data_IF_977152724731
#
_entry.id   IF_977152724731
#
_cell.length_a   1.000
_cell.length_b   1.000
_cell.length_c   1.000
_cell.angle_alpha   90.00
_cell.angle_beta   90.00
_cell.angle_gamma   90.00
#
_symmetry.space_group_name_H-M   'P 1'
#
loop_
_entity.id
_entity.type
_entity.pdbx_description
1 polymer ?
#
# COMPACT_ATOMS: atom_id res chain seq x y z
N UNK A 1 -0.20 -14.11 60.55
CA UNK A 1 -1.86 -14.66 60.50
C UNK A 1 -2.73 -13.42 59.87
N UNK A 2 -2.74 -12.21 60.81
CA UNK A 2 -3.92 -11.44 60.25
C UNK A 2 -3.94 -11.10 58.76
N UNK A 3 -3.00 -10.81 57.93
CA UNK A 3 -3.20 -10.36 56.60
C UNK A 3 -3.10 -11.39 55.84
N UNK A 4 -2.89 -12.66 56.28
CA UNK A 4 -3.21 -14.07 55.64
C UNK A 4 -4.51 -14.37 55.50
N UNK A 5 -5.23 -14.43 57.29
CA UNK A 5 -6.58 -14.52 56.68
C UNK A 5 -7.41 -13.24 56.03
N UNK A 6 -7.08 -12.29 55.96
CA UNK A 6 -7.74 -11.11 54.99
C UNK A 6 -7.59 -11.82 53.50
N UNK A 7 -5.99 -11.78 53.45
CA UNK A 7 -5.61 -12.66 51.98
C UNK A 7 -7.05 -13.69 51.87
N UNK A 8 -6.89 -14.69 52.25
CA UNK A 8 -8.12 -15.78 51.97
C UNK A 8 -9.13 -15.53 52.18
N UNK A 9 -9.68 -14.64 52.46
CA UNK A 9 -11.31 -13.69 52.76
C UNK A 9 -11.75 -13.10 51.37
N UNK A 10 -10.53 -12.07 51.05
CA UNK A 10 -10.39 -11.68 49.48
C UNK A 10 -10.79 -12.70 48.43
N UNK A 11 -9.60 -13.34 48.41
CA UNK A 11 -9.96 -14.14 47.38
C UNK A 11 -11.22 -15.41 47.42
N UNK A 12 -11.86 -15.69 48.60
CA UNK A 12 -13.04 -16.43 48.26
C UNK A 12 -14.51 -15.33 47.68
N UNK A 13 -14.25 -14.13 48.30
CA UNK A 13 -14.87 -13.60 47.70
C UNK A 13 -14.45 -12.40 46.73
N UNK A 14 -13.84 -12.61 46.03
CA UNK A 14 -12.92 -11.79 45.00
C UNK A 14 -14.16 -11.68 43.85
N UNK A 15 -14.58 -12.55 43.06
CA UNK A 15 -15.14 -11.93 41.96
C UNK A 15 -16.95 -11.46 42.24
N UNK A 16 -17.31 -11.47 43.47
CA UNK A 16 -18.57 -10.76 43.55
C UNK A 16 -17.92 -9.16 43.95
N UNK A 17 -16.74 -8.55 45.08
CA UNK A 17 -16.03 -7.64 45.18
C UNK A 17 -16.14 -6.92 43.56
N UNK A 18 -15.03 -7.62 42.69
CA UNK A 18 -14.97 -7.18 41.16
C UNK A 18 -15.86 -6.66 41.05
N UNK A 19 -17.02 -7.70 40.32
CA UNK A 19 -17.89 -7.49 39.86
C UNK A 19 -18.96 -5.71 40.03
N UNK A 20 -19.17 -5.70 41.19
CA UNK A 20 -19.33 -4.51 41.80
C UNK A 20 -18.82 -3.31 41.90
N UNK A 21 -17.33 -3.67 41.39
CA UNK A 21 -16.30 -2.00 41.69
C UNK A 21 -16.11 -1.73 40.21
N UNK A 22 -16.49 -2.99 39.45
CA UNK A 22 -16.81 -2.66 37.78
C UNK A 22 -17.94 -2.04 37.06
N UNK A 23 -19.63 -2.63 37.73
CA UNK A 23 -20.57 -1.25 38.13
C UNK A 23 -20.20 -0.28 37.84
N UNK A 24 -19.65 0.05 39.30
CA UNK A 24 -19.28 1.47 39.80
C UNK A 24 -18.38 2.31 38.69
N UNK A 25 -17.32 1.59 38.11
CA UNK A 25 -16.54 2.14 37.17
C UNK A 25 -17.83 2.26 36.06
N UNK A 26 -18.86 1.52 35.21
CA UNK A 26 -19.24 1.90 34.10
C UNK A 26 -20.32 2.76 34.27
N UNK A 27 -20.43 3.21 35.74
CA UNK A 27 -21.77 4.25 36.26
C UNK A 27 -21.11 5.77 36.22
N UNK A 28 -19.53 5.99 35.85
CA UNK A 28 -19.33 7.14 36.35
C UNK A 28 -17.82 7.01 35.01
N UNK A 29 -18.20 8.71 34.05
CA UNK A 29 -17.28 8.30 33.04
C UNK A 29 -15.84 8.65 33.94
N UNK A 30 -14.38 7.92 33.26
CA UNK A 30 -13.16 8.32 33.90
C UNK A 30 -12.38 8.23 32.97
N UNK A 31 -11.28 9.00 32.94
CA UNK A 31 -9.98 8.97 32.36
C UNK A 31 -9.50 8.71 32.60
N UNK A 32 -9.44 7.36 33.75
CA UNK A 32 -8.45 6.35 34.07
C UNK A 32 -8.78 5.10 33.52
N UNK A 33 -7.22 4.53 32.74
CA UNK A 33 -8.01 3.30 33.05
C UNK A 33 -7.78 2.23 33.74
N UNK A 34 -8.93 1.53 33.81
CA UNK A 34 -9.22 0.86 35.32
C UNK A 34 -8.59 -0.64 35.11
N UNK A 35 -7.41 -0.83 35.60
CA UNK A 35 -6.75 -2.25 35.28
C UNK A 35 -7.33 -3.39 36.58
N UNK A 36 -7.62 -2.85 37.99
CA UNK A 36 -8.16 -4.05 38.36
C UNK A 36 -7.86 -3.45 39.61
N UNK A 37 -7.54 -4.89 40.70
CA UNK A 37 -7.35 -4.64 42.32
C UNK A 37 -6.28 -5.75 42.60
N UNK A 38 -4.66 -5.30 43.72
CA UNK A 38 -4.40 -6.13 44.21
C UNK A 38 -5.09 -7.45 45.29
N UNK A 39 -4.19 -8.10 45.52
CA UNK A 39 -4.37 -9.13 47.01
C UNK A 39 -5.35 -8.60 47.99
N UNK A 40 -4.69 -7.48 47.89
CA UNK A 40 -4.53 -6.63 49.26
C UNK A 40 -5.89 -5.90 49.26
N UNK A 41 -6.64 -5.38 47.81
CA UNK A 41 -7.89 -4.61 47.90
C UNK A 41 -7.59 -3.48 47.19
N UNK A 42 -5.92 -3.19 47.08
CA UNK A 42 -5.84 -1.42 46.08
C UNK A 42 -6.33 -1.83 44.84
N UNK A 43 -7.02 -0.14 44.77
CA UNK A 43 -7.26 -0.14 43.31
C UNK A 43 -5.81 0.08 42.22
N UNK A 44 -5.74 -0.67 41.42
CA UNK A 44 -4.91 -0.76 40.17
C UNK A 44 -5.61 0.15 38.63
N UNK A 45 -5.03 1.06 38.65
CA UNK A 45 -5.36 1.83 37.57
C UNK A 45 -4.20 2.69 36.47
N UNK A 46 -3.99 2.80 35.63
CA UNK A 46 -3.46 3.69 34.83
C UNK A 46 -3.66 4.67 34.42
N UNK A 47 -2.78 6.06 34.06
CA UNK A 47 -3.11 7.15 33.82
C UNK A 47 -3.29 7.10 32.26
N UNK A 48 -3.59 7.91 31.40
CA UNK A 48 -4.31 7.69 30.13
C UNK A 48 -2.69 8.03 29.00
N UNK A 49 -2.12 8.98 30.19
CA UNK A 49 -0.72 8.88 29.12
C UNK A 49 0.34 7.83 29.73
N UNK A 50 0.07 6.55 30.29
CA UNK A 50 1.08 5.58 30.32
C UNK A 50 0.90 4.71 29.27
N UNK A 51 -0.31 4.89 28.42
CA UNK A 51 -0.42 4.03 27.17
C UNK A 51 0.20 4.63 26.33
N UNK A 52 0.70 6.17 26.41
CA UNK A 52 1.38 6.70 24.82
C UNK A 52 2.41 5.59 24.74
N UNK A 53 3.14 5.77 25.45
CA UNK A 53 4.25 5.07 25.47
C UNK A 53 3.83 3.07 25.04
N UNK A 54 3.05 2.44 24.61
CA UNK A 54 2.82 1.28 24.03
C UNK A 54 2.83 0.45 25.69
N UNK A 55 1.90 -0.98 25.67
CA UNK A 55 2.10 -1.52 26.64
C UNK A 55 2.27 -3.24 26.09
N UNK A 56 3.34 -3.54 26.88
CA UNK A 56 3.57 -5.07 26.82
C UNK A 56 3.21 -6.33 27.41
N UNK A 57 1.76 -6.71 27.57
CA UNK A 57 1.40 -7.69 28.51
C UNK A 57 2.01 -9.19 28.43
N UNK A 58 2.61 -9.33 29.08
CA UNK A 58 2.81 -11.33 29.01
C UNK A 58 2.76 -12.08 29.87
N UNK A 59 2.35 -13.39 29.29
CA UNK A 59 2.06 -14.42 30.60
C UNK A 59 1.62 -15.65 29.89
N UNK A 60 0.89 -16.99 30.43
CA UNK A 60 0.62 -17.79 29.97
C UNK A 60 -0.74 -17.89 29.42
N UNK A 61 -1.65 -18.86 28.83
CA UNK A 61 -3.43 -19.36 29.22
C UNK A 61 -3.48 -19.24 30.17
N UNK A 62 -4.91 -18.28 30.39
CA UNK A 62 -5.02 -18.30 31.50
C UNK A 62 -4.76 -17.35 32.69
N UNK A 63 -3.71 -16.44 32.52
CA UNK A 63 -3.05 -15.59 33.35
C UNK A 63 -3.64 -14.18 33.01
N UNK A 64 -5.17 -14.06 32.08
CA UNK A 64 -5.86 -12.60 32.74
C UNK A 64 -5.49 -11.83 31.64
N UNK A 65 -4.78 -12.52 30.43
CA UNK A 65 -3.97 -11.36 29.35
C UNK A 65 -5.49 -10.73 28.39
N UNK A 66 -6.16 -11.72 28.17
CA UNK A 66 -7.39 -11.40 27.94
C UNK A 66 -8.57 -10.15 28.47
N UNK A 67 -8.59 -10.72 29.66
CA UNK A 67 -9.24 -9.62 30.53
C UNK A 67 -8.54 -8.39 30.39
N UNK A 68 -7.10 -8.31 30.76
CA UNK A 68 -6.23 -6.96 30.72
C UNK A 68 -6.89 -6.41 29.26
N UNK A 69 -6.34 -6.80 28.60
CA UNK A 69 -7.28 -6.07 26.78
C UNK A 69 -8.90 -5.97 26.95
N UNK A 70 -9.62 -6.44 27.75
CA UNK A 70 -11.16 -6.21 27.78
C UNK A 70 -10.95 -5.12 29.07
N UNK A 71 -10.17 -5.08 29.74
CA UNK A 71 -10.48 -3.57 30.67
C UNK A 71 -9.79 -2.06 29.81
N UNK A 72 -8.40 -2.77 28.63
CA UNK A 72 -8.02 -1.45 28.32
C UNK A 72 -9.14 -1.24 27.14
N UNK A 73 -10.01 -1.93 26.21
CA UNK A 73 -10.88 -1.75 25.52
C UNK A 73 -11.75 -1.29 26.38
N UNK A 74 -12.34 -1.51 27.78
CA UNK A 74 -13.94 -0.95 27.87
C UNK A 74 -13.50 0.73 28.55
N UNK A 75 -12.15 1.06 28.88
CA UNK A 75 -11.16 2.47 29.36
C UNK A 75 -11.47 3.24 28.13
N UNK A 76 -10.92 2.79 26.78
CA UNK A 76 -11.32 3.24 25.61
C UNK A 76 -12.47 3.75 25.33
N UNK A 77 -13.00 2.74 25.30
CA UNK A 77 -15.01 2.88 24.82
C UNK A 77 -15.37 4.38 25.93
N UNK A 78 -15.16 4.20 27.23
CA UNK A 78 -15.19 4.78 27.85
C UNK A 78 -15.16 7.02 27.64
N UNK A 79 -13.46 6.64 26.77
CA UNK A 79 -13.44 8.01 26.25
C UNK A 79 -13.39 8.14 25.03
N UNK A 80 -14.19 7.69 24.25
CA UNK A 80 -15.36 7.50 23.16
C UNK A 80 -13.43 7.40 22.34
N UNK A 81 -12.96 6.75 22.41
CA UNK A 81 -11.58 6.47 21.93
C UNK A 81 -11.91 5.06 20.80
N UNK A 82 -11.10 5.38 19.54
CA UNK A 82 -11.75 4.39 18.32
C UNK A 82 -10.96 3.49 18.70
N UNK A 83 -10.59 1.80 18.36
CA UNK A 83 -10.32 0.70 19.00
C UNK A 83 -9.86 -0.05 17.36
N UNK A 84 -8.59 -0.94 17.23
CA UNK A 84 -8.60 -1.45 16.14
C UNK A 84 -8.05 -2.56 16.86
N UNK A 85 -8.71 -3.77 17.09
CA UNK A 85 -8.19 -4.62 17.62
C UNK A 85 -8.07 -5.69 16.54
N UNK A 86 -6.57 -6.59 16.66
CA UNK A 86 -6.15 -7.75 15.84
C UNK A 86 -5.92 -9.11 16.47
N UNK A 87 -6.79 -9.94 16.39
CA UNK A 87 -6.94 -11.66 17.02
C UNK A 87 -5.71 -12.12 16.26
N UNK A 88 -4.53 -12.53 16.87
CA UNK A 88 -3.78 -13.76 16.00
C UNK A 88 -4.45 -15.05 16.49
N UNK A 89 -5.57 -15.65 17.54
CA UNK A 89 -6.27 -16.75 17.66
C UNK A 89 -7.44 -17.09 16.99
N UNK A 90 -7.99 -16.01 16.62
CA UNK A 90 -9.06 -16.26 15.37
C UNK A 90 -10.60 -17.30 16.85
N UNK A 91 -10.66 -16.76 17.68
CA UNK A 91 -11.37 -16.89 18.96
C UNK A 91 -12.89 -16.73 19.14
N UNK A 92 -14.11 -17.50 17.83
CA UNK A 92 -15.02 -16.92 17.94
C UNK A 92 -15.68 -16.68 19.15
N UNK A 93 -15.50 -16.95 20.17
CA UNK A 93 -15.94 -16.56 21.85
C UNK A 93 -15.58 -14.97 21.96
N UNK A 94 -14.26 -14.55 22.32
CA UNK A 94 -13.66 -13.91 21.80
C UNK A 94 -13.90 -12.51 21.11
N UNK A 95 -14.41 -12.79 20.24
CA UNK A 95 -14.70 -11.61 18.88
C UNK A 95 -16.20 -11.18 19.66
N UNK A 96 -16.96 -12.48 19.61
CA UNK A 96 -18.57 -12.34 20.49
C UNK A 96 -18.72 -11.56 21.38
N UNK A 97 -17.76 -11.56 22.80
CA UNK A 97 -17.88 -11.02 23.96
C UNK A 97 -17.48 -9.19 23.42
N UNK A 98 -15.94 -9.19 22.51
CA UNK A 98 -15.88 -7.69 22.12
C UNK A 98 -16.61 -7.32 21.30
N UNK A 99 -17.32 -7.62 20.37
CA UNK A 99 -18.77 -6.85 19.99
C UNK A 99 -19.51 -6.73 20.67
N UNK A 100 -20.19 -6.88 21.87
CA UNK A 100 -20.92 -6.74 22.68
C UNK A 100 -20.51 -6.02 23.52
N UNK A 101 -19.48 -5.78 24.28
CA UNK A 101 -18.73 -4.90 25.21
C UNK A 101 -19.14 -3.30 24.25
N UNK A 102 -18.30 -3.47 23.28
CA UNK A 102 -18.91 -2.33 22.35
C UNK A 102 -20.28 -1.86 22.01
N UNK A 103 -20.90 -2.66 21.68
CA UNK A 103 -22.24 -2.37 21.54
C UNK A 103 -23.18 -1.99 22.50
N UNK A 104 -22.78 -2.29 23.75
CA UNK A 104 -23.25 -1.88 25.42
C UNK A 104 -22.93 -0.53 25.22
N UNK A 105 -21.66 -0.05 25.14
CA UNK A 105 -21.48 1.21 24.71
C UNK A 105 -21.61 2.09 23.93
N UNK A 106 -22.75 1.95 22.49
CA UNK A 106 -23.04 2.15 21.39
C UNK A 106 -22.40 2.47 20.86
N UNK A 107 -21.19 1.48 20.00
CA UNK A 107 -20.19 1.88 19.38
C UNK A 107 -20.26 0.80 17.88
N UNK A 108 -20.44 1.04 17.23
CA UNK A 108 -20.47 0.36 15.71
C UNK A 108 -19.49 -0.38 15.59
N UNK A 109 -19.31 -1.68 15.49
CA UNK A 109 -18.52 -2.55 15.05
C UNK A 109 -18.67 -3.01 13.55
N UNK A 110 -17.25 -3.02 13.26
CA UNK A 110 -16.94 -3.94 12.19
C UNK A 110 -16.42 -5.23 12.16
N UNK A 111 -16.62 -5.98 11.74
CA UNK A 111 -15.64 -7.29 12.23
C UNK A 111 -15.33 -7.67 10.92
N UNK A 112 -14.22 -7.72 10.51
CA UNK A 112 -12.96 -8.14 9.29
C UNK A 112 -12.84 -9.67 9.67
N UNK A 113 -13.61 -10.69 9.21
CA UNK A 113 -13.74 -12.12 9.59
C UNK A 113 -14.38 -13.22 8.84
N UNK A 114 -14.32 -14.41 8.59
CA UNK A 114 -14.73 -15.54 7.50
C UNK A 114 -16.19 -15.76 8.49
N UNK A 115 -16.64 -15.22 9.31
CA UNK A 115 -17.95 -15.21 10.20
C UNK A 115 -18.79 -13.81 9.52
N UNK A 116 -17.76 -12.73 8.98
CA UNK A 116 -19.10 -11.66 9.13
C UNK A 116 -18.69 -11.83 7.60
N UNK A 117 -19.44 -10.74 6.96
CA UNK A 117 -19.74 -10.43 5.39
C UNK A 117 -18.99 -9.25 4.79
N UNK A 118 -18.56 -8.04 6.44
CA UNK A 118 -17.85 -7.39 5.85
C UNK A 118 -16.86 -7.48 5.24
N UNK A 119 -16.36 -6.74 3.87
CA UNK A 119 -15.01 -6.89 2.62
C UNK A 119 -14.43 -5.48 2.87
N UNK A 120 -13.19 -5.91 2.93
CA UNK A 120 -12.22 -5.32 3.26
C UNK A 120 -10.56 -5.22 1.84
N UNK A 121 -10.26 -3.42 1.61
CA UNK A 121 -9.43 -3.63 0.29
C UNK A 121 -8.63 -2.65 0.80
N UNK A 122 -7.25 -3.44 0.78
CA UNK A 122 -6.30 -2.35 1.57
C UNK A 122 -5.07 -1.72 0.88
N UNK A 123 -5.16 -2.12 -0.52
CA UNK A 123 -4.75 -1.40 -1.44
C UNK A 123 -5.91 -0.38 -2.57
N UNK A 124 -6.86 -0.13 -1.95
CA UNK A 124 -7.98 0.75 -3.08
C UNK A 124 -7.32 2.22 -2.55
N UNK A 125 -6.98 2.41 -1.86
CA UNK A 125 -6.66 4.08 -1.22
C UNK A 125 -5.09 3.87 -1.16
N UNK A 126 -4.60 5.40 -1.78
CA UNK A 126 -2.85 5.48 -1.39
C UNK A 126 -2.29 5.76 -2.55
N UNK A 127 -1.09 6.50 -2.25
CA UNK A 127 -0.35 5.83 -3.78
C UNK A 127 0.12 4.86 -4.28
N UNK A 128 1.02 4.87 -5.53
CA UNK A 128 1.25 3.56 -6.13
C UNK A 128 2.32 3.43 -5.22
N UNK A 129 3.62 3.95 -4.51
CA UNK A 129 4.30 3.74 -3.70
C UNK A 129 3.74 3.38 -2.55
N UNK A 130 2.69 3.66 -1.76
CA UNK A 130 2.17 2.69 -0.51
C UNK A 130 1.67 1.56 -1.17
N UNK A 131 0.97 1.41 -1.86
CA UNK A 131 0.23 0.30 -2.67
C UNK A 131 1.76 -0.88 -2.52
N UNK A 132 2.63 -0.41 -3.57
CA UNK A 132 3.68 -1.49 -3.36
C UNK A 132 4.23 -1.57 -1.99
N UNK A 133 4.74 -0.65 -1.51
CA UNK A 133 5.54 -1.05 -0.09
C UNK A 133 4.36 -2.15 0.85
N UNK A 134 2.86 -1.49 0.68
CA UNK A 134 2.14 -2.40 1.43
C UNK A 134 2.38 -4.22 0.97
N UNK A 135 2.27 -4.21 -0.19
CA UNK A 135 2.14 -5.84 -1.11
C UNK A 135 3.75 -6.12 -0.93
N UNK A 136 4.68 -5.57 -1.01
CA UNK A 136 6.38 -5.83 -1.08
C UNK A 136 6.37 -6.62 0.73
N UNK A 137 5.57 -5.82 1.65
CA UNK A 137 5.81 -6.21 3.09
C UNK A 137 5.17 -7.67 3.38
N UNK A 138 4.45 -7.83 2.57
CA UNK A 138 3.09 -9.12 2.51
C UNK A 138 4.47 -10.29 2.45
N UNK A 139 5.28 -10.26 1.93
CA UNK A 139 6.17 -11.23 1.57
C UNK A 139 7.86 -10.99 2.27
N UNK A 140 8.76 -12.33 2.01
CA UNK A 140 10.17 -12.09 2.72
C UNK A 140 10.77 -12.24 1.37
N UNK A 141 11.18 -11.38 0.86
CA UNK A 141 12.09 -10.49 -0.01
C UNK A 141 13.46 -10.93 0.17
N UNK A 142 14.61 -11.58 -0.54
CA UNK A 142 16.39 -11.22 0.17
C UNK A 142 16.38 -9.80 -0.67
N UNK A 143 17.18 -9.23 1.37
CA UNK A 143 17.67 -7.89 1.48
C UNK A 143 19.48 -7.90 0.78
N UNK A 144 19.90 -8.87 0.46
CA UNK A 144 21.08 -9.55 0.49
C UNK A 144 21.28 -10.17 -0.82
N UNK A 145 22.76 -9.92 -1.62
CA UNK A 145 23.26 -10.62 -2.68
C UNK A 145 22.73 -10.26 -3.87
N UNK A 146 22.45 -11.82 -5.06
CA UNK A 146 21.89 -11.21 -6.17
C UNK A 146 20.31 -11.64 -5.84
N UNK A 147 20.08 -11.61 -4.67
CA UNK A 147 18.40 -11.64 -4.33
C UNK A 147 17.57 -10.38 -4.65
N UNK A 148 18.47 -9.60 -3.77
CA UNK A 148 18.34 -8.14 -3.20
C UNK A 148 17.94 -7.65 -4.97
N UNK A 149 18.42 -7.89 -6.17
CA UNK A 149 18.52 -7.17 -7.24
C UNK A 149 17.29 -7.34 -7.90
N UNK A 150 16.79 -8.70 -8.02
CA UNK A 150 15.77 -9.33 -7.91
C UNK A 150 13.97 -8.94 -7.67
N UNK A 151 14.44 -8.46 -6.13
CA UNK A 151 13.50 -7.55 -5.45
C UNK A 151 13.66 -6.25 -5.58
N UNK A 152 14.35 -5.43 -6.08
CA UNK A 152 13.95 -3.83 -6.33
C UNK A 152 13.69 -4.26 -7.77
N UNK A 153 13.93 -5.20 -8.62
CA UNK A 153 13.09 -5.20 -10.09
C UNK A 153 11.72 -5.56 -9.95
N UNK A 154 11.09 -6.65 -9.16
CA UNK A 154 9.97 -6.81 -8.53
C UNK A 154 9.22 -5.83 -7.88
N UNK A 155 9.74 -5.04 -7.15
CA UNK A 155 9.44 -3.99 -6.33
C UNK A 155 9.12 -2.69 -7.41
N UNK A 156 9.78 -2.53 -8.60
CA UNK A 156 9.73 -1.37 -9.41
C UNK A 156 8.44 -1.52 -10.41
N UNK A 157 8.72 -2.90 -10.86
CA UNK A 157 7.48 -3.15 -11.67
C UNK A 157 6.17 -3.30 -11.35
N UNK A 158 5.75 -3.78 -9.76
CA UNK A 158 4.72 -4.04 -9.40
C UNK A 158 4.43 -2.58 -9.21
N UNK A 159 5.04 -1.61 -8.73
CA UNK A 159 4.83 -0.08 -8.78
C UNK A 159 4.35 0.05 -9.85
N UNK A 160 4.74 -0.17 -11.52
CA UNK A 160 4.43 0.29 -12.76
C UNK A 160 2.90 -0.27 -12.70
N UNK A 161 2.89 -1.65 -12.63
CA UNK A 161 1.80 -1.70 -12.74
C UNK A 161 0.50 -1.70 -11.55
N UNK A 162 0.78 -1.20 -10.82
CA UNK A 162 -0.36 -0.29 -10.00
C UNK A 162 -0.46 1.55 -10.56
N UNK A 163 0.69 1.82 -10.91
CA UNK A 163 0.35 3.40 -12.45
C UNK A 163 -0.66 3.17 -13.02
N UNK A 164 0.01 2.20 -14.18
CA UNK A 164 -0.97 1.92 -14.88
C UNK A 164 -2.45 1.34 -15.05
N UNK A 165 -2.85 0.41 -13.44
CA UNK A 165 -4.24 0.41 -13.04
C UNK A 165 -4.34 1.87 -12.99
N UNK A 166 -4.04 2.66 -12.04
CA UNK A 166 -4.63 3.91 -12.20
C UNK A 166 -4.62 5.14 -13.61
N UNK A 167 -3.87 4.81 -14.14
CA UNK A 167 -4.16 5.27 -15.69
C UNK A 167 -5.59 5.09 -16.46
N UNK A 168 -5.37 3.56 -16.50
CA UNK A 168 -6.29 3.23 -17.34
C UNK A 168 -7.77 3.39 -16.10
N UNK A 169 -8.05 4.37 -15.14
CA UNK A 169 -8.85 4.45 -14.54
C UNK A 169 -9.68 2.94 -13.65
N UNK A 170 -8.66 1.93 -13.74
CA UNK A 170 -9.26 0.89 -13.42
C UNK A 170 -9.15 0.35 -11.73
N UNK A 171 -10.76 0.16 -10.96
CA UNK A 171 -10.32 -0.38 -9.32
C UNK A 171 -9.08 -1.15 -9.62
N UNK A 172 -8.31 -0.55 -8.49
CA UNK A 172 -7.05 -0.79 -7.23
C UNK A 172 -8.02 -2.48 -6.81
N UNK A 173 -7.43 -3.38 -7.30
CA UNK A 173 -7.49 -4.81 -5.83
C UNK A 173 -6.66 -5.86 -5.95
N UNK A 174 -6.37 -7.21 -5.59
CA UNK A 174 -5.42 -7.37 -5.16
C UNK A 174 -4.97 -8.76 -6.98
N UNK A 175 -6.74 -8.79 -7.24
CA UNK A 175 -7.19 -9.81 -8.28
C UNK A 175 -6.68 -9.16 -9.28
N UNK A 176 -6.94 -7.89 -9.69
CA UNK A 176 -6.67 -7.29 -11.08
C UNK A 176 -4.84 -7.08 -10.87
N UNK A 177 -4.14 -6.71 -9.82
CA UNK A 177 -2.72 -6.49 -9.87
C UNK A 177 -2.47 -8.15 -9.77
N UNK A 178 -2.43 -9.21 -9.25
CA UNK A 178 -2.29 -10.54 -9.90
C UNK A 178 -2.12 -10.62 -10.97
N UNK A 179 -2.94 -10.65 -11.69
CA UNK A 179 -3.67 -10.10 -12.91
C UNK A 179 -2.37 -9.79 -13.95
N UNK A 180 -1.97 -8.46 -13.60
CA UNK A 180 -1.35 -8.05 -14.50
C UNK A 180 0.34 -7.92 -14.07
N UNK A 181 0.46 -8.62 -13.25
CA UNK A 181 1.95 -9.03 -13.18
C UNK A 181 2.11 -10.58 -14.10
N UNK A 182 1.57 -11.15 -14.79
CA UNK A 182 1.93 -11.90 -15.87
C UNK A 182 2.21 -10.84 -17.35
N UNK A 183 2.92 -10.99 -18.03
CA UNK A 183 3.40 -10.40 -18.91
C UNK A 183 2.15 -10.24 -20.03
N UNK A 184 1.45 -11.24 -20.44
CA UNK A 184 0.31 -11.31 -21.45
C UNK A 184 -0.45 -10.35 -21.42
N UNK A 185 -1.21 -10.97 -19.94
CA UNK A 185 -2.45 -10.13 -19.26
C UNK A 185 -1.95 -8.54 -19.36
N UNK A 186 -0.46 -8.11 -19.01
CA UNK A 186 -0.38 -6.71 -18.98
C UNK A 186 -0.30 -6.15 -20.19
N UNK A 187 0.45 -7.13 -21.42
CA UNK A 187 0.14 -6.64 -22.71
C UNK A 187 -1.30 -6.18 -23.30
N UNK A 188 -2.30 -6.86 -22.95
CA UNK A 188 -3.39 -7.31 -23.24
C UNK A 188 -4.09 -5.88 -23.00
N UNK A 189 -4.00 -5.35 -21.32
CA UNK A 189 -4.52 -4.83 -20.67
C UNK A 189 -3.99 -3.40 -21.40
N UNK A 190 -2.55 -2.79 -21.61
CA UNK A 190 -2.03 -1.96 -21.75
C UNK A 190 -2.50 -1.62 -23.57
N UNK A 191 -2.72 -2.63 -24.70
CA UNK A 191 -3.16 -2.34 -25.81
C UNK A 191 -4.83 -1.70 -25.37
N UNK A 192 -5.59 -2.53 -24.63
CA UNK A 192 -6.89 -2.19 -24.62
C UNK A 192 -7.01 -0.85 -24.38
N UNK A 193 -6.59 -0.34 -23.30
CA UNK A 193 -6.35 0.75 -22.76
C UNK A 193 -5.72 1.91 -23.18
N UNK A 194 -5.16 1.84 -24.26
CA UNK A 194 -4.00 2.95 -24.91
C UNK A 194 -4.82 3.62 -25.88
N UNK A 195 -4.47 4.92 -26.30
CA UNK A 195 -4.63 5.50 -27.05
C UNK A 195 -3.81 5.76 -28.49
N UNK A 196 -4.61 5.20 -29.62
CA UNK A 196 -4.15 5.27 -30.44
C UNK A 196 -4.22 6.43 -31.14
N UNK A 197 -3.27 7.70 -31.25
CA UNK A 197 -2.35 8.61 -31.33
C UNK A 197 -1.67 8.19 -33.22
N UNK A 198 -2.25 8.52 -33.91
CA UNK A 198 -1.68 8.78 -35.71
C UNK A 198 -1.11 10.05 -35.28
N UNK A 199 0.41 9.94 -35.02
CA UNK A 199 1.66 10.27 -35.17
C UNK A 199 2.14 10.93 -37.15
N UNK A 200 1.44 11.72 -37.66
CA UNK A 200 1.95 12.33 -38.80
C UNK A 200 3.51 12.55 -38.41
N UNK A 201 4.14 11.65 -38.86
CA UNK A 201 5.77 11.72 -38.62
C UNK A 201 6.11 12.33 -40.11
N UNK A 202 6.09 13.41 -40.28
CA UNK A 202 6.93 14.42 -41.69
C UNK A 202 8.55 13.95 -41.58
N UNK A 203 8.46 12.26 -42.02
CA UNK A 203 10.09 11.83 -42.53
C UNK A 203 10.60 13.11 -43.44
N UNK A 204 11.41 13.88 -42.90
CA UNK A 204 12.34 14.49 -44.08
C UNK A 204 13.24 13.77 -44.94
N UNK A 205 13.12 13.32 -46.08
CA UNK A 205 13.17 12.75 -47.26
C UNK A 205 14.71 13.63 -47.93
N UNK A 206 15.89 13.50 -47.40
CA UNK A 206 17.30 14.04 -48.30
C UNK A 206 17.12 13.08 -49.47
N UNK A 207 16.19 13.83 -50.57
CA UNK A 207 16.36 12.90 -52.02
C UNK A 207 18.02 14.28 -52.45
N UNK A 208 18.54 13.12 -53.23
CA UNK A 208 19.59 13.57 -53.76
C UNK A 208 19.30 13.51 -55.32
N UNK A 209 19.20 14.96 -56.23
CA UNK A 209 18.83 15.14 -56.91
C UNK A 209 20.07 15.42 -58.15
N UNK A 210 20.43 14.85 -59.24
CA UNK A 210 21.71 14.97 -59.96
C UNK A 210 20.71 16.17 -61.07
N UNK A 211 21.61 17.32 -61.01
CA UNK A 211 21.47 18.25 -61.90
C UNK A 211 22.35 18.79 -62.29
N UNK A 212 22.28 18.64 -64.12
CA UNK A 212 23.29 19.49 -65.13
C UNK A 212 23.52 20.36 -65.33
N UNK A 213 24.60 21.17 -65.00
CA UNK A 213 24.62 22.76 -65.31
C UNK A 213 25.50 22.45 -66.36
N UNK A 214 24.98 23.29 -67.57
CA UNK A 214 25.91 23.68 -69.06
C UNK A 214 24.84 24.68 -69.80
N UNK A 215 25.00 26.27 -69.63
CA UNK A 215 25.30 26.89 -70.81
C UNK A 215 26.57 27.15 -70.98
N UNK A 216 27.03 27.12 -72.48
CA UNK A 216 27.83 27.61 -72.88
C UNK A 216 27.58 29.18 -73.76
N UNK A 217 27.97 30.00 -73.40
CA UNK A 217 27.67 31.33 -74.38
C UNK A 217 28.90 31.63 -75.43
N UNK A 218 28.20 31.49 -76.74
CA UNK A 218 28.48 31.73 -77.72
C UNK A 218 29.66 32.84 -77.73
N UNK A 219 31.05 32.63 -78.11
CA UNK A 219 31.70 33.99 -78.45
C UNK A 219 32.73 33.08 -79.73
N UNK A 220 32.45 34.08 -81.43
CA UNK A 220 33.36 34.03 -82.30
C UNK A 220 35.05 34.16 -81.85
N UNK A 221 35.52 33.21 -82.37
CA UNK A 221 36.91 33.90 -83.31
C UNK A 221 37.38 32.73 -83.73
N UNK A 222 38.26 32.63 -85.32
CA UNK A 222 39.08 31.34 -85.64
C UNK A 222 40.64 31.08 -85.26
N UNK A 223 40.40 30.02 -85.11
CA UNK A 223 41.97 29.65 -85.17
C UNK A 223 41.90 27.91 -85.06
N UNK A 224 42.43 27.36 -85.97
CA UNK A 224 42.78 26.48 -86.39
C UNK A 224 44.13 25.51 -85.30
N UNK A 225 43.90 24.64 -84.38
CA UNK A 225 45.09 23.80 -83.47
C UNK A 225 44.68 23.42 -81.86
N UNK A 226 44.32 22.27 -82.32
CA UNK A 226 44.36 21.59 -80.86
C UNK A 226 43.00 20.14 -80.67
N UNK A 227 43.39 19.07 -81.09
CA UNK A 227 42.43 18.16 -80.19
C UNK A 227 42.62 18.58 -78.87
N UNK A 228 41.02 18.62 -78.53
CA UNK A 228 41.11 18.57 -77.07
C UNK A 228 39.52 17.33 -77.20
N UNK A 229 39.13 16.35 -76.03
CA UNK A 229 38.54 15.69 -75.86
C UNK A 229 37.26 16.48 -75.42
N UNK A 230 35.62 15.88 -75.45
CA UNK A 230 34.62 16.45 -75.02
C UNK A 230 34.58 16.45 -73.56
N UNK A 231 34.81 17.54 -72.67
CA UNK A 231 34.62 17.31 -71.04
C UNK A 231 33.30 16.77 -71.12
N UNK A 232 33.12 15.88 -70.52
CA UNK A 232 31.93 15.27 -69.90
C UNK A 232 31.13 16.18 -69.09
N UNK A 233 29.92 16.32 -69.43
CA UNK A 233 28.84 17.01 -68.35
C UNK A 233 29.27 16.84 -66.94
N UNK A 234 29.69 17.87 -65.57
CA UNK A 234 29.91 18.12 -64.63
C UNK A 234 28.19 17.82 -63.87
N UNK A 235 28.30 16.51 -62.96
CA UNK A 235 27.26 16.43 -62.45
C UNK A 235 27.59 16.79 -61.08
N UNK A 236 26.47 18.08 -60.36
CA UNK A 236 26.86 18.61 -59.10
C UNK A 236 25.48 17.61 -58.08
N UNK A 237 25.66 16.50 -57.12
CA UNK A 237 24.89 16.33 -56.30
C UNK A 237 24.26 17.61 -55.39
N UNK A 238 23.25 18.01 -55.34
CA UNK A 238 22.36 19.05 -54.51
C UNK A 238 21.54 18.33 -53.72
N UNK A 239 21.93 18.07 -52.05
CA UNK A 239 21.26 17.57 -51.02
C UNK A 239 20.10 18.57 -51.29
N UNK A 240 18.51 17.99 -51.45
CA UNK A 240 17.34 19.40 -51.10
C UNK A 240 16.44 18.77 -50.15
N UNK A 241 15.72 19.25 -48.95
CA UNK A 241 15.41 18.97 -47.86
C UNK A 241 13.88 18.88 -48.62
N UNK A 242 13.15 17.90 -48.36
CA UNK A 242 11.72 17.53 -48.96
C UNK A 242 10.75 17.49 -47.54
N UNK A 243 9.99 18.32 -47.35
CA UNK A 243 9.22 18.08 -46.13
C UNK A 243 7.83 17.27 -46.64
#
# INVERSE_FOLDING_TARGET
QKAEHRYKTFRKNRVKFLNNKQQHYRKKPSQEIFVGYTDFKERVALEARELNYHMLSTGGTGTGKTTLIASLMEAALQQDKPIIFADGKGERKSMLEFKALCEVYGRKVYLFSEMDNLTYNPIKNGTPTETRDKLMSLFSFSSEGDGAYYTDIASRYLQLVVKLIDEAQVTRDIKTIAKLTNVDSMNDFFKEHSIQEEIEEDIEVEVEEEVAVGKASASSDDDLSGFVAPSEPKVEIVKKKIV
#
